data_IF_546393202508
#
_entry.id   IF_546393202508
#
_cell.length_a   1.000
_cell.length_b   1.000
_cell.length_c   1.000
_cell.angle_alpha   90.00
_cell.angle_beta   90.00
_cell.angle_gamma   90.00
#
_symmetry.space_group_name_H-M   'P 1'
#
loop_
_entity.id
_entity.type
_entity.pdbx_description
1 polymer ?
#
# COMPACT_ATOMS: atom_id res chain seq x y z
N UNK A 1 11.30 14.29 -47.35
CA UNK A 1 11.44 15.52 -46.54
C UNK A 1 10.24 15.83 -46.70
N UNK A 2 9.63 15.92 -45.35
CA UNK A 2 9.91 15.58 -43.97
C UNK A 2 8.89 15.00 -43.27
N UNK A 3 9.32 14.34 -42.57
CA UNK A 3 8.37 14.01 -41.30
C UNK A 3 8.24 14.72 -40.21
N UNK A 4 6.94 15.76 -39.63
CA UNK A 4 7.06 16.33 -38.71
C UNK A 4 7.16 15.44 -37.34
N UNK A 5 8.31 15.68 -36.52
CA UNK A 5 8.19 15.01 -35.38
C UNK A 5 7.90 16.68 -34.04
N UNK A 6 6.73 16.63 -34.24
CA UNK A 6 6.13 17.60 -32.57
C UNK A 6 5.08 17.03 -32.44
N UNK A 7 5.39 16.43 -31.18
CA UNK A 7 4.55 16.74 -30.10
C UNK A 7 4.59 15.82 -28.75
N UNK A 8 6.16 14.65 -28.88
CA UNK A 8 6.36 14.59 -27.49
C UNK A 8 6.73 15.57 -26.21
N UNK A 9 7.02 16.78 -27.01
CA UNK A 9 7.65 17.62 -25.88
C UNK A 9 7.30 18.53 -24.92
N UNK A 10 5.76 18.44 -24.85
CA UNK A 10 4.94 19.55 -24.22
C UNK A 10 4.34 17.74 -23.00
N UNK A 11 4.28 16.64 -23.28
CA UNK A 11 3.82 15.76 -21.97
C UNK A 11 5.10 15.49 -21.01
N UNK A 12 6.11 15.46 -21.53
CA UNK A 12 7.55 15.34 -20.41
C UNK A 12 7.62 16.94 -19.52
N UNK A 13 7.07 18.05 -19.88
CA UNK A 13 7.83 18.94 -18.92
C UNK A 13 6.54 18.59 -17.71
N UNK A 14 5.23 18.31 -17.90
CA UNK A 14 4.39 18.11 -16.80
C UNK A 14 4.47 17.20 -15.93
N UNK A 15 5.11 15.89 -16.20
CA UNK A 15 5.68 15.24 -14.73
C UNK A 15 7.12 15.15 -13.98
N UNK A 16 7.63 16.64 -14.49
CA UNK A 16 8.63 17.16 -13.69
C UNK A 16 8.39 18.19 -12.36
N UNK A 17 8.81 18.00 -11.30
CA UNK A 17 8.45 19.13 -10.30
C UNK A 17 9.08 20.45 -10.41
N UNK A 18 8.05 21.50 -10.90
CA UNK A 18 8.36 22.71 -11.58
C UNK A 18 7.57 23.66 -10.75
N UNK A 19 7.83 24.90 -10.49
CA UNK A 19 7.28 25.80 -9.99
C UNK A 19 7.67 27.29 -10.39
N UNK A 20 6.34 27.95 -10.76
CA UNK A 20 6.77 29.46 -11.54
C UNK A 20 7.31 30.60 -10.11
N UNK A 21 6.06 30.24 -8.88
CA UNK A 21 6.23 30.91 -8.32
C UNK A 21 7.67 31.16 -7.29
N UNK A 22 8.58 32.10 -7.39
CA UNK A 22 9.76 32.68 -6.94
C UNK A 22 10.25 31.88 -5.32
N UNK A 23 9.27 31.93 -4.59
CA UNK A 23 8.98 31.31 -3.11
C UNK A 23 10.14 29.83 -3.55
N UNK A 24 9.75 29.34 -4.35
CA UNK A 24 9.85 27.45 -4.71
C UNK A 24 11.44 27.65 -5.07
N UNK A 25 12.14 29.03 -6.32
CA UNK A 25 13.06 28.94 -6.77
C UNK A 25 14.00 29.61 -5.23
N UNK A 26 13.74 30.32 -4.35
CA UNK A 26 14.72 31.38 -2.89
C UNK A 26 15.48 30.60 -2.24
N UNK A 27 14.90 28.88 -2.46
CA UNK A 27 15.91 27.81 -1.24
C UNK A 27 16.63 27.01 -1.97
N UNK A 28 18.10 26.76 -1.68
CA UNK A 28 18.57 25.53 -2.72
C UNK A 28 18.16 24.26 -2.17
N UNK A 29 18.06 23.80 -0.88
CA UNK A 29 17.87 22.57 -0.19
C UNK A 29 16.18 22.71 0.02
N UNK A 30 15.59 22.69 -1.11
CA UNK A 30 14.06 22.91 -0.51
C UNK A 30 13.72 21.38 -1.15
N UNK A 31 12.69 20.80 -0.26
CA UNK A 31 11.90 19.51 -0.80
C UNK A 31 10.52 19.42 0.34
N UNK A 32 10.11 18.33 -0.42
CA UNK A 32 8.84 18.26 -0.06
C UNK A 32 8.72 16.77 0.54
N UNK A 33 8.23 16.35 1.67
CA UNK A 33 7.85 14.96 2.42
C UNK A 33 6.60 14.99 3.38
N UNK A 34 6.16 13.73 3.28
CA UNK A 34 5.02 13.25 4.32
C UNK A 34 5.33 13.62 6.05
N UNK A 35 4.78 14.80 6.55
CA UNK A 35 5.01 14.76 7.74
C UNK A 35 4.29 13.32 8.85
N UNK A 36 4.82 13.60 10.23
CA UNK A 36 4.42 11.83 10.90
C UNK A 36 3.42 11.52 10.99
N UNK A 37 2.23 13.10 10.61
CA UNK A 37 0.71 12.26 10.54
C UNK A 37 0.58 12.32 9.28
N UNK A 38 1.36 12.15 8.06
CA UNK A 38 1.05 11.78 6.70
C UNK A 38 0.52 13.35 5.92
N UNK A 39 0.86 14.69 6.92
CA UNK A 39 0.65 16.10 5.83
C UNK A 39 1.89 16.06 4.92
N UNK A 40 1.50 16.54 3.75
CA UNK A 40 2.65 16.88 3.15
C UNK A 40 3.16 18.44 3.29
N UNK A 41 4.17 18.49 3.15
CA UNK A 41 5.37 19.34 3.61
C UNK A 41 6.51 19.86 3.15
N UNK A 42 6.39 21.03 3.20
CA UNK A 42 8.08 21.91 2.46
C UNK A 42 8.96 22.02 3.50
N UNK A 43 10.18 21.23 3.56
CA UNK A 43 11.52 20.74 4.19
C UNK A 43 12.54 22.43 3.80
N UNK A 44 12.57 23.49 4.28
CA UNK A 44 13.66 24.77 3.98
C UNK A 44 14.65 24.34 4.82
N UNK A 45 15.57 24.58 4.71
CA UNK A 45 17.17 24.96 5.29
C UNK A 45 17.27 26.55 6.01
N UNK A 46 16.92 27.01 6.90
CA UNK A 46 17.48 28.10 7.35
C UNK A 46 18.74 27.99 8.55
N UNK A 47 19.55 28.69 7.88
CA UNK A 47 21.27 28.45 8.41
C UNK A 47 21.39 27.08 9.18
N UNK A 48 21.22 26.80 10.73
CA UNK A 48 21.39 25.57 11.14
C UNK A 48 20.17 24.78 11.62
N UNK A 49 18.76 25.30 11.32
CA UNK A 49 17.32 25.06 11.72
C UNK A 49 17.09 24.72 10.59
N UNK A 50 15.94 23.54 10.54
CA UNK A 50 14.41 23.58 9.12
C UNK A 50 13.13 23.49 9.85
N UNK A 51 12.76 24.82 8.73
CA UNK A 51 11.64 25.03 8.64
C UNK A 51 11.21 24.08 7.88
N UNK A 52 9.75 24.10 8.72
CA UNK A 52 8.59 23.12 7.86
C UNK A 52 7.49 23.96 7.99
N UNK A 53 6.59 23.89 6.76
CA UNK A 53 5.98 24.79 6.05
C UNK A 53 4.64 23.45 5.28
N UNK A 54 3.47 23.94 5.74
CA UNK A 54 2.34 22.84 5.21
C UNK A 54 1.81 23.08 4.00
N UNK A 55 1.31 22.51 3.14
CA UNK A 55 1.21 22.67 1.50
C UNK A 55 -0.32 24.13 1.67
N UNK A 56 -1.16 23.89 2.85
CA UNK A 56 -2.33 24.56 3.24
C UNK A 56 -1.71 26.04 3.32
N UNK A 57 -0.70 26.31 4.35
CA UNK A 57 -0.26 27.68 4.66
C UNK A 57 0.23 28.11 3.64
N UNK A 58 1.52 27.58 2.91
CA UNK A 58 1.95 27.88 1.33
C UNK A 58 0.95 28.49 0.29
N UNK A 59 -0.31 27.45 0.23
CA UNK A 59 -1.23 27.35 -0.57
C UNK A 59 -2.44 29.23 -0.23
N UNK A 60 -2.58 29.04 0.78
CA UNK A 60 -3.21 30.35 1.46
C UNK A 60 -2.23 31.63 1.51
N UNK A 61 -0.76 31.78 1.69
CA UNK A 61 0.10 32.77 1.82
C UNK A 61 0.42 33.62 0.32
N UNK A 62 0.42 32.73 -0.69
CA UNK A 62 0.89 32.72 -1.84
C UNK A 62 -0.44 32.85 -3.01
N UNK A 63 -1.39 32.73 -2.26
CA UNK A 63 -2.64 32.53 -3.13
C UNK A 63 -2.95 31.49 -4.12
N UNK A 64 -2.33 30.56 -4.27
CA UNK A 64 -2.29 29.74 -4.77
C UNK A 64 -3.57 28.60 -4.35
N UNK A 65 -3.93 28.59 -5.26
CA UNK A 65 -5.48 27.35 -6.08
C UNK A 65 -5.45 26.24 -6.51
N UNK A 66 -6.32 25.30 -6.56
CA UNK A 66 -5.89 24.17 -8.02
C UNK A 66 -6.12 24.70 -9.25
N UNK A 67 -6.97 25.86 -9.53
CA UNK A 67 -6.43 26.35 -11.17
C UNK A 67 -5.29 26.84 -11.56
N UNK A 68 -4.82 27.48 -10.32
CA UNK A 68 -3.36 27.73 -10.91
C UNK A 68 -2.49 26.81 -11.04
N UNK A 69 -1.26 27.05 -11.82
CA UNK A 69 0.06 26.07 -11.92
C UNK A 69 0.79 24.98 -11.01
N UNK A 70 0.73 26.25 -10.04
CA UNK A 70 1.60 25.70 -8.72
C UNK A 70 0.75 25.04 -7.99
N UNK A 71 -0.30 25.36 -7.60
CA UNK A 71 -1.31 24.96 -6.69
C UNK A 71 -1.30 23.60 -7.56
N UNK A 72 -1.91 23.29 -8.88
CA UNK A 72 -2.07 21.60 -9.32
C UNK A 72 -0.86 21.26 -9.45
N UNK A 73 0.42 21.51 -9.11
CA UNK A 73 1.66 20.84 -9.13
C UNK A 73 1.88 20.19 -7.08
N UNK A 74 1.17 21.73 -6.72
CA UNK A 74 1.19 20.73 -5.24
C UNK A 74 0.56 19.28 -4.96
N UNK A 75 -0.46 19.81 -5.64
CA UNK A 75 -1.42 18.70 -5.53
C UNK A 75 -0.78 17.60 -6.11
N UNK A 76 -0.10 17.09 -6.97
CA UNK A 76 0.59 16.51 -8.16
C UNK A 76 2.13 15.63 -6.81
N UNK A 77 2.25 16.74 -6.34
CA UNK A 77 3.79 16.67 -5.35
C UNK A 77 2.90 15.94 -4.18
N UNK A 78 1.89 16.60 -3.44
CA UNK A 78 1.35 15.86 -2.35
C UNK A 78 0.79 14.27 -2.46
N UNK A 79 0.34 13.96 -3.42
CA UNK A 79 -0.16 12.98 -4.43
C UNK A 79 1.18 11.75 -4.80
N UNK A 80 2.49 12.67 -4.71
CA UNK A 80 3.54 11.66 -5.57
C UNK A 80 4.25 11.25 -4.18
N UNK A 81 4.00 12.05 -3.09
CA UNK A 81 4.67 11.79 -1.69
C UNK A 81 4.13 10.62 -0.91
N UNK A 82 2.62 10.26 -1.51
CA UNK A 82 2.40 8.93 -1.15
C UNK A 82 3.25 7.46 -1.42
N UNK A 83 3.74 7.67 -2.30
CA UNK A 83 4.57 6.43 -3.21
C UNK A 83 6.03 6.83 -3.07
N UNK A 84 6.73 7.94 -2.42
CA UNK A 84 7.91 8.30 -1.94
C UNK A 84 8.21 9.34 -0.83
N UNK A 85 9.45 8.81 -0.18
CA UNK A 85 9.89 9.52 0.62
C UNK A 85 10.03 11.00 0.38
N UNK A 86 10.72 11.84 -0.50
CA UNK A 86 10.57 12.72 -0.52
C UNK A 86 10.53 13.31 -2.23
N UNK A 87 10.42 14.71 -2.95
CA UNK A 87 10.73 15.10 -3.97
C UNK A 87 11.25 16.44 -3.82
N UNK A 88 12.13 16.55 -4.96
CA UNK A 88 12.69 18.02 -4.77
C UNK A 88 12.29 18.56 -6.21
N UNK A 89 13.05 19.56 -6.35
CA UNK A 89 12.08 20.51 -7.37
C UNK A 89 13.32 20.07 -8.69
N UNK A 90 13.38 19.60 -10.06
CA UNK A 90 13.34 18.72 -10.87
C UNK A 90 12.94 17.48 -11.13
N UNK A 91 12.97 16.84 -9.59
CA UNK A 91 12.55 15.73 -9.90
C UNK A 91 11.61 15.35 -10.58
N UNK A 92 11.42 13.93 -11.61
CA UNK A 92 10.34 13.10 -11.97
C UNK A 92 9.57 12.94 -10.89
N UNK A 93 8.35 13.01 -10.99
CA UNK A 93 7.32 12.24 -10.62
C UNK A 93 6.70 10.72 -10.62
N UNK A 94 6.57 10.51 -9.49
CA UNK A 94 6.03 8.71 -9.73
C UNK A 94 5.33 8.31 -10.61
N UNK A 95 5.80 6.72 -10.85
CA UNK A 95 5.27 6.73 -12.50
C UNK A 95 3.59 6.33 -11.58
N UNK A 96 3.15 6.01 -10.67
CA UNK A 96 1.88 5.82 -9.93
C UNK A 96 0.92 6.89 -10.39
N UNK A 97 1.52 8.10 -10.07
CA UNK A 97 0.32 9.26 -10.83
C UNK A 97 0.62 9.40 -12.36
N UNK A 98 1.88 9.10 -12.89
CA UNK A 98 2.01 9.69 -14.55
C UNK A 98 1.46 8.44 -15.40
N UNK A 99 1.58 6.95 -14.90
CA UNK A 99 1.14 6.26 -15.73
C UNK A 99 0.51 5.10 -15.24
N UNK A 100 0.42 5.21 -13.97
CA UNK A 100 -0.03 4.50 -13.15
C UNK A 100 0.34 2.68 -12.68
N UNK A 101 1.33 3.25 -13.44
CA UNK A 101 2.76 2.07 -13.27
C UNK A 101 3.15 1.96 -11.94
N UNK A 102 4.11 1.20 -10.95
CA UNK A 102 4.78 0.87 -10.40
C UNK A 102 6.32 1.46 -10.48
N UNK A 103 6.57 2.32 -9.47
CA UNK A 103 8.13 2.70 -9.61
C UNK A 103 9.30 1.62 -9.41
N UNK A 104 8.07 0.84 -8.41
CA UNK A 104 9.59 -0.40 -8.03
C UNK A 104 9.25 -1.73 -8.83
N UNK A 105 10.04 -2.58 -8.69
CA UNK A 105 9.65 -4.05 -9.78
C UNK A 105 9.67 -5.21 -8.45
N UNK A 106 8.78 -5.90 -8.68
CA UNK A 106 8.60 -7.27 -7.49
C UNK A 106 10.29 -7.96 -8.11
N UNK A 107 10.10 -8.73 -7.26
CA UNK A 107 11.33 -10.32 -7.81
C UNK A 107 10.56 -11.37 -8.41
N UNK A 108 11.55 -12.10 -9.40
CA UNK A 108 11.03 -13.52 -10.11
C UNK A 108 10.04 -14.57 -9.01
N UNK A 109 10.77 -14.62 -8.02
CA UNK A 109 9.87 -15.40 -6.98
C UNK A 109 8.63 -14.79 -6.28
N UNK A 110 8.58 -13.60 -6.66
CA UNK A 110 6.81 -12.72 -6.30
C UNK A 110 6.02 -13.38 -7.84
N UNK A 111 6.60 -13.04 -8.87
CA UNK A 111 5.90 -13.55 -10.24
C UNK A 111 5.22 -14.99 -10.23
N UNK A 112 6.35 -15.55 -9.95
CA UNK A 112 6.37 -17.24 -10.08
C UNK A 112 4.69 -18.02 -8.76
N UNK A 113 4.81 -17.50 -7.73
CA UNK A 113 3.98 -17.30 -6.85
C UNK A 113 2.76 -16.72 -7.35
N UNK A 114 2.54 -16.05 -7.53
CA UNK A 114 1.44 -15.21 -8.35
C UNK A 114 0.51 -15.68 -9.42
N UNK A 115 1.58 -16.44 -10.67
CA UNK A 115 1.08 -17.30 -11.68
C UNK A 115 0.34 -18.69 -10.83
N UNK A 116 1.15 -19.09 -10.23
CA UNK A 116 0.94 -20.86 -9.38
C UNK A 116 -0.42 -20.39 -8.53
N UNK A 117 -0.65 -19.12 -7.98
CA UNK A 117 -2.18 -18.95 -7.40
C UNK A 117 -2.85 -18.88 -8.58
N UNK A 118 -2.84 -17.96 -9.85
CA UNK A 118 -3.86 -18.11 -10.50
C UNK A 118 -4.31 -19.01 -11.32
N UNK A 119 -3.11 -20.21 -11.85
CA UNK A 119 -3.18 -21.37 -11.84
C UNK A 119 -3.52 -22.26 -10.94
N UNK A 120 -3.71 -22.08 -10.04
CA UNK A 120 -4.44 -23.26 -9.14
C UNK A 120 -5.52 -22.67 -8.23
N UNK A 121 -5.75 -21.40 -8.86
CA UNK A 121 -7.45 -20.91 -9.03
C UNK A 121 -8.26 -21.42 -9.75
N UNK A 122 -8.08 -21.72 -11.44
CA UNK A 122 -7.99 -22.41 -12.27
C UNK A 122 -8.50 -23.59 -11.76
N UNK A 123 -7.63 -24.54 -11.61
CA UNK A 123 -8.06 -26.01 -10.76
C UNK A 123 -8.95 -25.93 -10.05
N UNK A 124 -8.62 -25.17 -9.10
CA UNK A 124 -10.36 -24.93 -7.75
C UNK A 124 -11.47 -25.11 -8.32
N UNK A 125 -11.82 -24.04 -9.49
CA UNK A 125 -12.52 -23.80 -10.37
C UNK A 125 -13.51 -24.79 -10.92
N UNK A 126 -12.18 -25.34 -11.73
CA UNK A 126 -12.78 -27.01 -12.36
C UNK A 126 -12.82 -28.03 -11.21
N UNK A 127 -12.07 -28.41 -10.42
CA UNK A 127 -12.91 -29.43 -9.81
C UNK A 127 -13.62 -29.35 -8.57
N UNK A 128 -14.15 -28.16 -8.27
CA UNK A 128 -15.26 -27.76 -6.93
C UNK A 128 -14.17 -28.01 -5.96
N UNK A 129 -13.02 -28.12 -5.95
CA UNK A 129 -12.38 -28.34 -4.92
C UNK A 129 -11.59 -26.85 -4.41
N UNK A 130 -12.64 -26.34 -3.30
CA UNK A 130 -12.22 -25.10 -2.30
C UNK A 130 -11.08 -25.45 -1.76
N UNK A 131 -9.98 -25.15 -1.54
CA UNK A 131 -8.72 -25.25 -0.72
C UNK A 131 -8.08 -23.31 -0.96
N UNK A 132 -8.34 -22.88 -0.04
CA UNK A 132 -7.97 -21.49 0.32
C UNK A 132 -6.11 -22.08 0.51
N UNK A 133 -4.99 -21.59 -0.25
CA UNK A 133 -4.28 -21.47 0.17
C UNK A 133 -3.68 -20.23 0.88
N UNK A 134 -2.96 -20.67 1.92
CA UNK A 134 -2.64 -19.75 3.15
C UNK A 134 -0.88 -18.99 2.69
N UNK A 135 -0.12 -19.97 1.95
CA UNK A 135 0.89 -19.42 1.70
C UNK A 135 1.62 -19.55 0.18
N UNK A 136 2.90 -18.60 -0.40
CA UNK A 136 3.50 -18.91 -1.21
C UNK A 136 3.78 -20.44 -1.44
N UNK A 137 4.50 -20.69 -0.18
CA UNK A 137 5.54 -21.85 0.25
C UNK A 137 4.65 -23.50 -0.02
N UNK A 138 3.47 -23.24 0.62
CA UNK A 138 2.12 -24.09 0.14
C UNK A 138 1.90 -23.87 -0.82
N UNK A 139 1.47 -23.23 -1.83
CA UNK A 139 1.48 -23.10 -3.69
C UNK A 139 2.36 -24.34 -4.16
N UNK A 140 3.68 -23.59 -3.69
CA UNK A 140 4.71 -24.22 -4.45
C UNK A 140 4.87 -25.43 -3.98
N UNK A 141 4.47 -26.03 -3.01
CA UNK A 141 4.42 -27.77 -3.21
C UNK A 141 3.42 -28.58 -4.12
N UNK A 142 2.10 -27.35 -3.68
CA UNK A 142 0.97 -28.51 -4.62
C UNK A 142 1.24 -28.67 -5.57
N UNK A 143 1.73 -27.36 -6.36
CA UNK A 143 2.18 -27.21 -8.02
C UNK A 143 2.90 -28.49 -8.73
N UNK A 144 3.71 -28.87 -7.25
CA UNK A 144 4.59 -30.12 -8.20
C UNK A 144 4.23 -31.24 -8.77
N UNK A 145 2.71 -31.83 -7.87
CA UNK A 145 2.04 -32.93 -7.56
C UNK A 145 2.08 -33.17 -9.28
N UNK A 146 2.08 -34.44 -9.96
CA UNK A 146 1.79 -34.83 -10.88
C UNK A 146 0.38 -34.97 -11.37
N UNK A 147 -0.60 -34.81 -10.83
CA UNK A 147 -2.17 -35.07 -10.86
C UNK A 147 -2.83 -33.35 -10.94
N UNK A 148 -2.16 -32.61 -10.18
CA UNK A 148 -2.49 -31.35 -10.07
C UNK A 148 -1.39 -30.64 -11.88
N UNK A 149 -0.83 -31.29 -11.91
CA UNK A 149 0.02 -30.91 -13.47
C UNK A 149 -1.20 -31.31 -14.76
N UNK A 150 -1.75 -32.22 -14.52
CA UNK A 150 -2.80 -32.88 -15.54
C UNK A 150 -4.20 -32.23 -15.30
N UNK A 151 -4.59 -31.59 -14.28
CA UNK A 151 -5.62 -31.07 -14.19
C UNK A 151 -5.70 -29.29 -14.36
N UNK A 152 -4.00 -29.14 -14.74
CA UNK A 152 -4.04 -27.72 -15.25
C UNK A 152 -3.97 -27.81 -16.82
N UNK A 153 -3.87 -28.57 -17.27
CA UNK A 153 -3.66 -28.48 -18.86
C UNK A 153 -5.05 -28.67 -19.10
N UNK A 154 -6.05 -28.74 -18.10
CA UNK A 154 -7.49 -29.81 -18.60
C UNK A 154 -8.47 -27.94 -18.16
N UNK A 155 -7.97 -27.87 -17.04
CA UNK A 155 -8.43 -26.17 -16.04
C UNK A 155 -8.26 -25.01 -17.55
N UNK A 156 -7.15 -25.11 -18.32
CA UNK A 156 -7.36 -23.69 -19.16
C UNK A 156 -7.92 -24.34 -19.85
N UNK A 157 -7.90 -25.41 -20.65
CA UNK A 157 -8.96 -25.52 -22.21
C UNK A 157 -10.06 -25.45 -21.48
N UNK A 158 -10.54 -25.67 -20.75
CA UNK A 158 -12.21 -25.54 -19.90
C UNK A 158 -12.30 -24.00 -19.73
N UNK A 159 -11.65 -23.70 -19.27
CA UNK A 159 -11.79 -22.09 -19.06
C UNK A 159 -12.05 -21.23 -20.96
N UNK A 160 -11.11 -21.85 -21.83
CA UNK A 160 -10.71 -21.18 -22.63
C UNK A 160 -12.52 -21.10 -23.36
N UNK A 161 -13.19 -22.30 -23.25
CA UNK A 161 -14.48 -22.87 -23.74
C UNK A 161 -15.14 -21.74 -22.74
N UNK A 162 -15.06 -21.60 -21.19
CA UNK A 162 -16.01 -20.48 -20.68
C UNK A 162 -16.20 -19.41 -20.67
N UNK A 163 -14.63 -18.89 -21.17
CA UNK A 163 -14.78 -17.17 -21.74
C UNK A 163 -15.55 -17.23 -23.36
N UNK A 164 -15.75 -18.35 -24.15
CA UNK A 164 -16.36 -18.28 -25.02
C UNK A 164 -15.08 -18.19 -26.66
N UNK A 165 -14.02 -18.76 -26.21
CA UNK A 165 -12.81 -18.82 -27.58
C UNK A 165 -12.73 -20.09 -27.97
N UNK A 166 -13.42 -21.21 -27.37
CA UNK A 166 -13.06 -22.32 -27.84
C UNK A 166 -12.01 -22.84 -27.34
N UNK A 167 -11.77 -24.06 -26.78
CA UNK A 167 -10.90 -25.53 -26.32
C UNK A 167 -9.76 -24.91 -26.81
N UNK A 168 -9.45 -25.04 -27.93
CA UNK A 168 -8.13 -25.13 -28.60
C UNK A 168 -6.96 -23.61 -28.27
N UNK A 169 -8.14 -22.52 -27.60
CA UNK A 169 -7.40 -21.29 -28.01
C UNK A 169 -7.04 -21.04 -26.40
N UNK A 170 -6.61 -22.31 -25.85
CA UNK A 170 -6.09 -22.08 -24.42
C UNK A 170 -5.01 -20.68 -24.07
N UNK A 171 -4.32 -20.79 -25.18
CA UNK A 171 -2.85 -20.04 -25.21
C UNK A 171 -3.12 -18.37 -25.21
N UNK A 172 -4.75 -18.15 -25.69
CA UNK A 172 -5.36 -16.78 -25.22
C UNK A 172 -5.73 -16.70 -23.51
N UNK A 173 -5.51 -17.87 -22.97
CA UNK A 173 -6.08 -17.81 -21.67
C UNK A 173 -4.57 -17.55 -20.50
N UNK A 174 -3.58 -18.82 -21.14
CA UNK A 174 -2.28 -18.98 -20.87
C UNK A 174 -1.74 -17.19 -20.82
N UNK A 175 -2.27 -15.99 -21.77
CA UNK A 175 -1.78 -14.78 -21.96
C UNK A 175 -2.38 -14.04 -20.78
N UNK A 176 -3.62 -13.89 -20.83
CA UNK A 176 -4.51 -13.59 -19.89
C UNK A 176 -4.05 -13.78 -18.46
N UNK A 177 -3.58 -14.62 -17.90
CA UNK A 177 -3.16 -15.14 -16.63
C UNK A 177 -1.71 -14.63 -16.33
N UNK A 178 -0.66 -14.37 -17.43
CA UNK A 178 0.52 -13.91 -16.88
C UNK A 178 0.42 -12.40 -17.50
N UNK A 179 -0.60 -11.77 -17.61
CA UNK A 179 -1.01 -10.20 -17.30
C UNK A 179 -1.12 -10.00 -16.28
N UNK A 180 -2.27 -10.65 -15.63
CA UNK A 180 -2.70 -10.88 -14.16
C UNK A 180 -1.68 -10.89 -13.24
N UNK A 181 -0.47 -12.40 -13.87
CA UNK A 181 0.20 -12.64 -12.74
C UNK A 181 0.91 -11.56 -12.50
N UNK A 182 1.62 -10.90 -13.25
CA UNK A 182 2.57 -9.63 -13.87
C UNK A 182 2.33 -8.45 -12.46
N UNK A 183 0.42 -8.06 -12.66
CA UNK A 183 -0.12 -6.93 -11.22
C UNK A 183 0.04 -7.75 -10.00
N UNK A 184 -0.40 -8.82 -9.77
CA UNK A 184 -0.17 -9.94 -8.73
C UNK A 184 0.88 -10.01 -7.90
N UNK A 185 2.21 -10.28 -8.75
CA UNK A 185 3.37 -10.29 -8.53
C UNK A 185 4.23 -8.97 -7.43
N UNK A 186 2.93 -7.43 -7.64
CA UNK A 186 3.27 -6.48 -7.05
C UNK A 186 2.86 -7.11 -5.11
N UNK A 187 1.86 -7.26 -5.19
CA UNK A 187 0.59 -7.88 -4.18
C UNK A 187 1.16 -8.99 -3.43
N UNK A 188 2.28 -10.44 -4.04
CA UNK A 188 3.21 -11.00 -3.09
C UNK A 188 4.24 -10.71 -2.84
N UNK A 189 5.01 -9.05 -3.50
CA UNK A 189 6.20 -8.36 -2.74
C UNK A 189 5.69 -7.94 -1.83
N UNK A 190 4.82 -7.17 -1.35
CA UNK A 190 3.80 -6.40 -0.06
C UNK A 190 3.59 -7.74 0.39
N UNK A 191 3.35 -8.80 0.12
CA UNK A 191 3.10 -10.03 1.57
C UNK A 191 4.36 -10.14 2.12
N UNK A 192 5.37 -9.92 1.20
CA UNK A 192 6.42 -10.51 2.14
C UNK A 192 6.80 -9.46 3.46
N UNK A 193 6.57 -7.89 2.85
CA UNK A 193 7.00 -6.61 4.35
C UNK A 193 5.58 -6.96 5.04
N UNK A 194 4.38 -7.33 4.78
CA UNK A 194 3.40 -7.81 5.48
C UNK A 194 3.91 -9.03 6.79
N UNK A 195 4.55 -10.03 5.97
CA UNK A 195 5.00 -11.18 6.61
C UNK A 195 6.16 -10.83 7.67
N UNK A 196 6.92 -9.57 7.67
CA UNK A 196 7.65 -9.11 8.65
C UNK A 196 7.02 -8.22 9.68
N UNK A 197 6.32 -7.76 9.19
CA UNK A 197 4.74 -6.89 10.09
C UNK A 197 4.95 -7.61 11.05
N UNK A 198 4.38 -9.02 10.92
CA UNK A 198 3.57 -10.34 11.57
C UNK A 198 4.66 -10.42 12.74
N UNK A 199 5.95 -10.47 12.30
CA UNK A 199 7.25 -10.88 13.40
C UNK A 199 7.48 -9.72 13.64
N UNK A 200 7.29 -8.48 13.68
CA UNK A 200 7.24 -7.35 14.95
C UNK A 200 6.52 -7.47 16.34
N UNK A 201 5.11 -7.85 15.44
CA UNK A 201 3.78 -7.97 16.54
C UNK A 201 3.91 -9.14 17.77
N UNK A 202 4.51 -10.33 16.85
CA UNK A 202 4.90 -11.42 17.36
C UNK A 202 6.38 -10.58 18.80
N UNK A 203 7.28 -10.07 18.33
CA UNK A 203 8.00 -9.00 19.53
C UNK A 203 7.43 -8.64 20.48
N UNK A 204 6.40 -7.84 19.76
CA UNK A 204 5.87 -6.83 21.11
C UNK A 204 4.93 -8.09 21.90
N UNK A 205 4.65 -8.87 21.59
CA UNK A 205 3.66 -9.71 22.29
C UNK A 205 4.24 -10.93 23.20
N UNK A 206 5.99 -10.65 23.04
CA UNK A 206 6.64 -11.69 23.76
C UNK A 206 7.36 -10.69 24.94
N UNK A 207 7.72 -9.01 24.50
CA UNK A 207 7.89 -7.63 25.04
C UNK A 207 6.32 -7.47 26.30
N UNK A 208 5.22 -7.70 25.94
CA UNK A 208 4.04 -7.49 26.44
C UNK A 208 4.00 -8.71 27.83
N UNK A 209 4.79 -9.73 27.60
CA UNK A 209 4.48 -11.03 28.84
C UNK A 209 5.81 -10.74 29.51
N UNK A 210 6.73 -10.54 28.92
CA UNK A 210 8.14 -10.08 30.04
C UNK A 210 7.91 -8.90 30.78
N UNK A 211 7.33 -7.55 30.38
CA UNK A 211 6.88 -6.59 30.90
C UNK A 211 5.42 -6.35 31.91
N UNK A 212 5.02 -7.88 32.10
CA UNK A 212 3.69 -8.19 32.83
C UNK A 212 3.92 -7.62 34.27
N UNK A 213 4.59 -7.25 34.79
CA UNK A 213 4.82 -7.52 36.23
C UNK A 213 4.86 -5.71 36.35
N UNK A 214 5.86 -5.20 35.32
CA UNK A 214 5.94 -3.41 35.69
C UNK A 214 4.51 -2.34 34.89
N UNK A 215 4.47 -1.89 36.21
CA UNK A 215 2.72 -1.32 35.57
C UNK A 215 3.01 -0.29 35.28
N UNK A 216 3.97 0.30 35.25
CA UNK A 216 4.28 1.72 33.97
C UNK A 216 4.45 1.08 32.83
N UNK A 217 5.38 0.07 32.61
CA UNK A 217 5.40 -0.61 31.14
C UNK A 217 4.06 -0.95 30.13
N UNK A 218 3.53 -1.68 31.38
CA UNK A 218 2.29 -2.54 30.67
C UNK A 218 1.61 -1.87 30.00
N UNK A 219 0.98 -0.77 30.78
CA UNK A 219 -0.25 0.28 29.96
C UNK A 219 0.11 0.65 28.39
N UNK A 220 1.64 0.78 28.21
CA UNK A 220 2.41 1.50 27.36
C UNK A 220 2.38 -0.01 26.25
N UNK A 221 2.83 -1.23 26.80
CA UNK A 221 2.77 -1.87 25.94
C UNK A 221 1.73 -2.69 25.23
N UNK A 222 0.97 -3.03 26.66
CA UNK A 222 -0.62 -3.28 26.23
C UNK A 222 -1.23 -2.43 24.71
N UNK A 223 -1.07 -1.05 25.26
CA UNK A 223 -1.45 -0.27 23.74
C UNK A 223 -0.87 -0.32 22.60
N UNK A 224 0.43 -0.30 22.38
CA UNK A 224 1.46 -0.85 21.17
C UNK A 224 0.65 -2.01 20.58
N UNK A 225 0.80 -2.88 21.26
CA UNK A 225 0.12 -4.13 20.92
C UNK A 225 -1.41 -4.45 20.41
N UNK A 226 -2.14 -3.80 21.25
CA UNK A 226 -3.69 -2.85 20.70
C UNK A 226 -3.38 -2.26 18.90
N UNK A 227 -2.50 -1.40 18.89
CA UNK A 227 -2.17 -0.26 17.73
C UNK A 227 -1.97 -1.34 16.40
N UNK A 228 -1.06 -2.12 17.30
CA UNK A 228 -0.07 -3.31 16.23
C UNK A 228 -0.78 -3.93 15.28
N UNK A 229 -1.78 -5.05 16.59
CA UNK A 229 -2.82 -5.92 15.47
C UNK A 229 -3.97 -5.07 14.91
N UNK A 230 -4.67 -3.87 15.09
CA UNK A 230 -5.67 -2.99 14.55
C UNK A 230 -4.64 -2.73 13.00
N UNK A 231 -3.32 -2.46 13.11
CA UNK A 231 -2.89 -2.20 11.72
C UNK A 231 -2.12 -3.50 11.18
N UNK A 232 -2.08 -4.83 11.39
CA UNK A 232 -1.98 -6.54 10.71
C UNK A 232 -3.72 -6.52 10.30
N UNK A 233 -4.91 -6.06 11.17
CA UNK A 233 -6.24 -5.91 10.24
C UNK A 233 -6.38 -5.41 9.38
N UNK A 234 -5.82 -4.33 9.21
CA UNK A 234 -6.22 -3.48 7.71
C UNK A 234 -5.31 -3.97 6.65
N UNK A 235 -4.26 -4.37 6.89
CA UNK A 235 -3.35 -4.67 5.61
C UNK A 235 -3.98 -6.80 5.48
N UNK A 236 -4.48 -7.41 6.03
CA UNK A 236 -4.61 -8.63 6.10
C UNK A 236 -6.10 -8.62 5.26
N UNK A 237 -7.15 -7.79 6.05
CA UNK A 237 -8.82 -7.20 5.27
C UNK A 237 -8.28 -6.85 3.87
N UNK A 238 -7.27 -6.35 3.09
CA UNK A 238 -6.73 -5.98 1.88
C UNK A 238 -6.38 -6.64 1.13
N UNK A 239 -5.43 -7.84 1.95
CA UNK A 239 -4.93 -9.08 1.31
C UNK A 239 -6.29 -10.00 0.81
N UNK A 240 -6.88 -10.35 2.33
CA UNK A 240 -8.28 -10.96 1.71
C UNK A 240 -9.30 -10.71 0.81
N UNK A 241 -9.42 -9.12 0.52
CA UNK A 241 -9.85 -8.93 -0.50
C UNK A 241 -9.27 -8.95 -1.97
N UNK A 242 -8.80 -9.19 -2.19
CA UNK A 242 -7.94 -9.23 -3.45
C UNK A 242 -7.87 -11.16 -2.99
N UNK A 243 -7.34 -12.03 -2.77
CA UNK A 243 -7.04 -13.45 -2.81
C UNK A 243 -9.34 -13.96 -2.94
N UNK A 244 -10.34 -12.88 -2.43
CA UNK A 244 -11.60 -13.20 -2.64
C UNK A 244 -11.89 -13.02 -4.07
N UNK A 245 -11.38 -12.00 -4.70
CA UNK A 245 -11.44 -11.82 -5.79
C UNK A 245 -11.07 -12.70 -7.23
N UNK A 246 -9.57 -13.16 -6.70
CA UNK A 246 -8.87 -14.06 -7.70
C UNK A 246 -9.29 -14.83 -7.37
N UNK A 247 -10.55 -15.53 -6.35
CA UNK A 247 -11.19 -16.68 -6.66
C UNK A 247 -12.11 -17.10 -7.38
N UNK A 248 -12.67 -15.51 -7.93
CA UNK A 248 -14.03 -15.64 -8.95
C UNK A 248 -13.09 -16.03 -10.44
N UNK A 249 -11.84 -16.41 -10.73
CA UNK A 249 -11.03 -16.30 -11.31
C UNK A 249 -11.60 -16.09 -13.11
N UNK A 250 -12.71 -16.96 -13.57
CA UNK A 250 -13.70 -16.72 -14.65
C UNK A 250 -14.45 -15.40 -15.06
N UNK A 251 -14.79 -14.99 -13.91
CA UNK A 251 -14.88 -13.31 -14.18
C UNK A 251 -14.08 -12.49 -14.14
N UNK A 252 -12.91 -12.96 -13.52
CA UNK A 252 -12.03 -11.73 -13.21
C UNK A 252 -11.20 -12.02 -15.46
N UNK A 253 -11.32 -12.69 -15.58
CA UNK A 253 -10.70 -13.15 -17.11
C UNK A 253 -11.57 -12.64 -18.10
N UNK A 254 -12.73 -12.93 -17.51
CA UNK A 254 -13.80 -11.91 -18.48
C UNK A 254 -13.63 -10.40 -18.65
N UNK A 255 -13.67 -9.82 -17.51
CA UNK A 255 -13.08 -8.61 -17.30
C UNK A 255 -11.82 -8.47 -16.74
N UNK A 256 -10.77 -8.51 -17.55
CA UNK A 256 -9.31 -8.31 -17.04
C UNK A 256 -8.78 -6.96 -17.04
N UNK A 257 -9.08 -6.00 -18.24
CA UNK A 257 -8.48 -4.49 -17.74
C UNK A 257 -8.75 -3.89 -16.79
N UNK A 258 -10.41 -3.80 -16.01
CA UNK A 258 -11.26 -3.84 -14.85
C UNK A 258 -10.33 -4.14 -13.70
N UNK A 259 -10.02 -5.58 -13.89
CA UNK A 259 -9.60 -6.33 -12.81
C UNK A 259 -7.81 -5.63 -12.35
N UNK A 260 -7.47 -5.65 -13.35
CA UNK A 260 -6.15 -4.78 -13.53
C UNK A 260 -6.13 -3.57 -12.96
N UNK A 261 -6.91 -2.84 -13.61
CA UNK A 261 -7.20 -1.41 -12.60
C UNK A 261 -7.26 -1.42 -11.26
N UNK A 262 -8.43 -2.62 -11.15
CA UNK A 262 -8.72 -3.17 -9.30
C UNK A 262 -7.21 -3.48 -9.33
N UNK A 263 -6.40 -4.57 -9.36
CA UNK A 263 -5.37 -4.74 -8.65
C UNK A 263 -4.41 -3.95 -8.47
N UNK A 264 -4.14 -2.80 -9.39
CA UNK A 264 -3.17 -2.07 -9.16
C UNK A 264 -3.69 -0.78 -8.29
N UNK A 265 -5.16 -0.47 -8.10
CA UNK A 265 -5.31 0.41 -6.88
C UNK A 265 -5.22 -0.26 -5.63
N UNK A 266 -5.44 -1.85 -5.33
CA UNK A 266 -5.10 -2.18 -3.88
C UNK A 266 -3.63 -2.38 -3.81
N UNK A 267 -2.61 -2.45 -4.76
CA UNK A 267 -1.44 -2.55 -4.82
C UNK A 267 -0.88 -0.73 -4.10
N UNK A 268 -1.59 0.10 -4.76
CA UNK A 268 -0.92 1.62 -4.65
C UNK A 268 -1.33 1.30 -2.91
N UNK A 269 -2.36 0.99 -2.64
CA UNK A 269 -2.92 1.40 -1.20
C UNK A 269 -2.11 0.17 -0.21
N UNK A 270 -2.36 -0.85 -0.87
CA UNK A 270 -0.84 -1.44 0.18
C UNK A 270 0.31 -0.85 0.21
N UNK A 271 1.24 -0.38 -0.84
CA UNK A 271 2.67 0.30 -0.68
C UNK A 271 1.91 1.64 -0.19
N UNK A 272 1.14 2.42 -0.31
CA UNK A 272 1.32 3.55 0.63
C UNK A 272 1.34 3.14 1.88
N UNK A 273 0.74 2.19 2.81
CA UNK A 273 0.43 2.14 3.93
C UNK A 273 1.64 1.25 4.36
N UNK A 274 2.32 0.82 3.56
CA UNK A 274 3.46 -0.18 3.85
C UNK A 274 4.75 0.65 3.63
N UNK A 275 4.88 1.43 3.04
CA UNK A 275 6.26 2.41 2.80
C UNK A 275 6.59 3.23 4.36
N UNK A 276 5.56 4.07 5.09
CA UNK A 276 6.70 4.04 6.57
C UNK A 276 7.11 3.22 7.53
N UNK A 277 6.57 1.70 7.11
CA UNK A 277 7.82 0.64 8.15
C UNK A 277 8.52 0.47 7.44
N UNK A 278 9.21 0.73 6.86
CA UNK A 278 10.39 0.42 5.94
C UNK A 278 11.67 0.89 6.90
N UNK A 279 11.39 1.50 7.41
CA UNK A 279 12.25 2.03 8.55
C UNK A 279 12.05 1.64 9.69
N UNK A 280 11.23 1.22 10.42
CA UNK A 280 10.48 0.13 11.09
C UNK A 280 11.23 -1.23 10.95
N UNK A 281 11.53 -1.49 10.20
CA UNK A 281 11.51 -3.05 9.86
C UNK A 281 13.03 -3.45 10.29
N UNK A 282 13.77 -2.54 9.72
CA UNK A 282 15.16 -3.05 10.14
C UNK A 282 15.56 -2.95 11.37
N UNK A 283 15.17 -1.74 12.12
CA UNK A 283 15.32 -1.56 13.81
C UNK A 283 14.75 -2.21 14.40
N UNK A 284 13.49 -3.17 14.42
CA UNK A 284 12.94 -4.12 14.58
C UNK A 284 13.31 -5.45 14.43
N UNK A 285 13.93 -5.98 13.64
CA UNK A 285 14.94 -7.20 13.28
C UNK A 285 15.91 -7.40 13.98
N UNK A 286 16.59 -6.41 14.36
CA UNK A 286 17.50 -6.57 15.37
C UNK A 286 17.16 -6.60 16.89
N UNK A 287 16.05 -6.11 17.37
CA UNK A 287 15.17 -6.65 18.62
C UNK A 287 15.12 -7.79 19.26
N UNK A 288 15.98 -8.10 20.11
CA UNK A 288 15.88 -9.30 21.06
C UNK A 288 14.75 -9.47 22.03
N UNK A 289 13.86 -10.17 22.49
CA UNK A 289 12.93 -10.60 23.11
C UNK A 289 13.64 -10.68 24.74
N UNK A 290 14.10 -9.46 25.65
CA UNK A 290 14.30 -9.60 26.58
C UNK A 290 14.21 -8.29 27.33
N UNK A 291 14.25 -8.32 28.83
CA UNK A 291 14.38 -6.94 29.66
C UNK A 291 15.13 -6.17 29.13
N UNK A 292 15.38 -5.15 28.47
CA UNK A 292 16.56 -4.14 28.79
C UNK A 292 15.69 -2.47 28.66
N UNK A 293 16.52 -1.50 28.50
CA UNK A 293 16.14 -0.21 28.57
C UNK A 293 16.04 0.18 27.11
N UNK A 294 16.92 -0.64 26.14
CA UNK A 294 16.55 -0.45 25.20
C UNK A 294 15.34 -0.53 24.30
N UNK A 295 14.51 -1.92 24.72
CA UNK A 295 13.41 -2.55 24.76
C UNK A 295 12.45 -1.71 24.83
N UNK A 296 12.57 -0.86 25.56
CA UNK A 296 11.75 0.25 26.29
C UNK A 296 12.11 1.58 25.42
N UNK A 297 12.97 1.71 25.20
CA UNK A 297 12.81 3.40 23.84
C UNK A 297 12.29 2.71 22.96
N UNK A 298 12.36 1.07 22.06
CA UNK A 298 11.50 0.58 21.16
C UNK A 298 10.35 0.43 21.30
N UNK A 299 9.73 0.47 22.44
CA UNK A 299 8.20 0.44 22.58
C UNK A 299 7.41 1.73 22.24
N UNK A 300 8.39 2.59 23.39
CA UNK A 300 8.33 3.67 23.21
C UNK A 300 8.22 4.58 21.61
N UNK A 301 8.72 4.73 20.37
CA UNK A 301 9.27 4.92 18.88
C UNK A 301 8.38 4.12 18.44
N UNK A 302 7.62 2.62 18.61
CA UNK A 302 6.71 2.46 17.59
C UNK A 302 5.56 2.52 18.53
N UNK A 303 4.92 2.77 19.64
CA UNK A 303 4.13 3.74 19.93
C UNK A 303 3.65 4.72 19.30
N UNK A 304 4.88 5.61 19.13
CA UNK A 304 4.55 7.40 18.27
C UNK A 304 4.54 6.79 16.86
N UNK A 305 4.81 5.78 16.56
CA UNK A 305 4.91 5.41 14.92
C UNK A 305 3.23 5.57 14.95
N UNK A 306 3.06 4.28 15.74
CA UNK A 306 1.18 3.78 15.67
C UNK A 306 0.41 4.27 15.85
N UNK A 307 1.06 5.08 16.72
CA UNK A 307 -0.70 6.03 17.83
C UNK A 307 -1.07 6.87 16.55
N UNK A 308 -0.80 8.09 15.96
CA UNK A 308 -1.20 8.86 14.80
C UNK A 308 -1.64 8.00 13.74
N UNK A 309 -1.35 6.54 13.48
CA UNK A 309 -1.88 6.07 11.72
C UNK A 309 -3.15 5.17 12.41
N UNK A 310 -3.21 4.34 13.96
CA UNK A 310 -4.19 3.69 14.00
C UNK A 310 -4.89 3.76 15.39
N UNK A 311 -4.67 4.84 16.13
CA UNK A 311 -5.38 5.57 17.05
C UNK A 311 -6.79 5.82 16.69
N UNK A 312 -7.90 5.20 17.26
CA UNK A 312 -9.05 5.52 16.75
C UNK A 312 -9.11 6.80 17.99
N UNK A 313 -9.42 8.23 17.01
CA UNK A 313 -10.28 9.27 17.81
C UNK A 313 -11.72 9.07 17.58
N UNK A 314 -11.94 9.13 19.14
CA UNK A 314 -13.67 9.80 18.65
C UNK A 314 -14.17 10.86 18.50
N UNK A 315 -14.14 11.61 17.36
CA UNK A 315 -14.86 12.56 17.40
C UNK A 315 -15.72 13.19 18.07
N UNK A 316 -15.51 14.00 18.92
CA UNK A 316 -16.85 14.39 19.71
C UNK A 316 -17.77 15.43 19.28
N UNK A 317 -18.47 14.84 18.37
CA UNK A 317 -19.62 16.06 18.18
C UNK A 317 -20.70 16.51 18.72
N UNK A 318 -19.93 17.85 19.03
CA UNK A 318 -20.72 18.77 19.78
C UNK A 318 -22.12 19.10 19.41
N UNK A 319 -22.72 18.58 20.06
CA UNK A 319 -24.41 18.83 19.43
C UNK A 319 -24.86 20.01 20.04
N UNK A 320 -24.24 20.89 19.43
CA UNK A 320 -24.95 22.35 19.67
C UNK A 320 -26.69 22.49 19.71
N UNK A 321 -26.87 22.49 20.83
CA UNK A 321 -28.86 22.83 20.81
C UNK A 321 -29.50 22.47 19.47
N UNK A 322 -30.37 21.81 19.05
CA UNK A 322 -31.82 21.04 18.80
C UNK A 322 -32.22 20.08 18.75
N UNK A 323 -32.88 19.25 18.91
CA UNK A 323 -33.75 18.19 19.06
C UNK A 323 -33.24 17.20 19.97
N UNK A 324 -33.85 17.04 20.91
CA UNK A 324 -33.89 15.87 21.50
C UNK A 324 -35.19 14.96 20.76
N UNK A 325 -34.80 13.86 20.01
CA UNK A 325 -35.60 13.06 19.64
C UNK A 325 -35.17 11.84 19.55
N UNK A 326 -35.47 10.64 19.83
CA UNK A 326 -35.08 9.18 20.12
C UNK A 326 -34.00 8.67 18.93
N UNK A 327 -32.54 8.09 19.49
CA UNK A 327 -31.87 6.87 18.98
C UNK A 327 -30.93 6.55 19.92
N UNK A 328 -30.56 5.98 20.35
CA UNK A 328 -29.20 5.28 20.95
C UNK A 328 -28.47 5.00 19.29
N UNK A 329 -27.85 5.94 18.67
CA UNK A 329 -26.85 5.53 17.74
C UNK A 329 -25.35 4.97 18.54
N UNK A 330 -25.00 3.95 18.84
CA UNK A 330 -23.57 4.00 18.89
C UNK A 330 -22.84 4.52 18.58
N UNK A 331 -21.74 5.34 18.82
CA UNK A 331 -20.93 6.15 17.80
C UNK A 331 -20.38 5.43 16.89
N UNK A 332 -20.95 5.72 16.15
CA UNK A 332 -20.03 5.36 14.27
C UNK A 332 -18.45 5.40 14.50
N UNK A 333 -17.70 3.44 14.67
CA UNK A 333 -16.70 3.84 14.92
C UNK A 333 -15.79 4.75 14.43
N UNK A 334 -14.60 5.14 14.81
CA UNK A 334 -13.74 6.13 14.47
C UNK A 334 -13.13 5.82 13.59
N UNK A 335 -13.21 6.66 12.64
CA UNK A 335 -12.65 7.13 11.41
C UNK A 335 -10.91 7.25 11.25
N UNK A 336 -10.27 5.86 10.73
CA UNK A 336 -8.80 5.82 10.26
C UNK A 336 -8.07 6.82 10.12
N UNK A 337 -6.93 7.69 10.54
CA UNK A 337 -6.46 9.06 9.80
C UNK A 337 -5.74 8.03 8.52
N UNK A 338 -6.09 7.43 7.91
CA UNK A 338 -5.84 6.91 6.84
C UNK A 338 -6.18 6.05 6.05
#
# INVERSE_FOLDING_TARGET
MAVAGTDKKGEAEDHVVRFEHKFFASFEDLYFRLDETGVPVAVLKLASNEAILNFDGIRREFMMNDQTTDGKMLTRVAEGLQYVRGLRIGDTLPKEIITREASWEPQDRHLRIARQRLTMQLVTWLTGAEHIFSSGEELLQIANDPQVKKNVSLAFSEAAEALGLGREQREEVVRYIEILAKELAYIEAERDIFAELKKIDEKIAGLRRIYSSDKGLIDTTDQVARLSLRALKVFQDLFDQVDAQTGEIIAMLKNIDNQIDYIRNVRDELHRRLLPWEDIIPVWKTVYVVKSEENVVRIRDIYQFLAPRFMQVNEWVLVTKRGFEAGKKKPIGGVLRW
#
